data_IF_299353819302
#
_entry.id   IF_299353819302
#
_cell.length_a   1.000
_cell.length_b   1.000
_cell.length_c   1.000
_cell.angle_alpha   90.00
_cell.angle_beta   90.00
_cell.angle_gamma   90.00
#
_symmetry.space_group_name_H-M   'P 1'
#
loop_
_entity.id
_entity.type
_entity.pdbx_description
1 polymer ?
#
# COMPACT_ATOMS: atom_id res chain seq x y z
N UNK A 1 0.22 30.19 -4.26
CA UNK A 1 0.42 28.57 -4.42
C UNK A 1 -0.53 27.78 -3.80
N UNK A 2 -1.33 26.75 -3.82
CA UNK A 2 -1.93 26.20 -3.55
C UNK A 2 -1.31 25.06 -2.82
N UNK A 3 -1.31 24.16 -2.04
CA UNK A 3 -1.35 22.63 -1.67
C UNK A 3 -2.40 21.90 -1.67
N UNK A 4 -2.14 20.53 -2.50
CA UNK A 4 -2.86 19.36 -2.22
C UNK A 4 -2.85 18.42 -1.14
N UNK A 5 -3.56 18.35 -0.44
CA UNK A 5 -3.75 17.26 0.63
C UNK A 5 -4.48 15.99 0.51
N UNK A 6 -3.82 14.97 -0.04
CA UNK A 6 -4.46 13.66 0.13
C UNK A 6 -4.20 12.89 1.57
N UNK A 7 -5.12 11.70 2.31
CA UNK A 7 -5.29 11.34 3.04
C UNK A 7 -5.35 9.93 2.49
N UNK A 8 -4.62 8.56 3.36
CA UNK A 8 -4.75 7.25 2.75
C UNK A 8 -4.13 6.51 4.35
N UNK A 9 -5.23 5.48 4.25
CA UNK A 9 -4.82 4.49 5.43
C UNK A 9 -3.63 3.42 5.04
N UNK A 10 -2.83 3.70 5.97
CA UNK A 10 -1.63 2.62 5.97
C UNK A 10 -1.29 1.82 6.85
N UNK A 11 -0.70 0.64 7.03
CA UNK A 11 -0.35 -0.25 7.37
C UNK A 11 1.28 -0.40 7.22
N UNK A 12 1.77 0.34 8.72
CA UNK A 12 3.29 0.24 8.78
C UNK A 12 4.10 -1.53 9.09
N UNK A 13 4.64 -2.09 8.54
CA UNK A 13 5.54 -3.12 8.68
C UNK A 13 5.97 -3.17 9.43
N UNK A 14 6.73 -2.04 10.36
CA UNK A 14 7.92 -1.60 11.00
C UNK A 14 7.98 -2.48 12.61
N UNK A 15 8.91 -2.79 12.68
CA UNK A 15 9.01 -3.54 13.74
C UNK A 15 9.48 -5.19 13.95
N UNK A 16 9.69 -5.65 14.28
CA UNK A 16 10.02 -7.28 14.60
C UNK A 16 8.85 -8.09 15.32
N UNK A 17 8.10 -7.55 15.68
CA UNK A 17 6.61 -7.60 16.27
C UNK A 17 5.26 -7.25 15.68
N UNK A 18 4.55 -8.08 15.52
CA UNK A 18 3.70 -8.11 14.71
C UNK A 18 2.39 -6.98 15.26
N UNK A 19 2.27 -6.94 16.88
CA UNK A 19 1.30 -6.22 17.70
C UNK A 19 1.57 -5.05 17.57
N UNK A 20 3.03 -4.36 17.19
CA UNK A 20 3.05 -3.04 16.69
C UNK A 20 2.72 -2.65 15.38
N UNK A 21 1.85 -3.49 14.71
CA UNK A 21 1.24 -3.04 13.47
C UNK A 21 -0.02 -2.14 13.47
N UNK A 22 0.07 -1.04 14.24
CA UNK A 22 -1.52 -0.31 14.47
C UNK A 22 -1.70 0.49 12.85
N UNK A 23 -3.04 0.26 12.51
CA UNK A 23 -3.33 0.83 11.57
C UNK A 23 -3.22 3.10 11.73
N UNK A 24 -2.70 3.07 10.37
CA UNK A 24 -2.46 4.80 10.74
C UNK A 24 -3.31 5.24 9.16
N UNK A 25 -3.42 6.89 9.56
CA UNK A 25 -3.52 7.75 8.43
C UNK A 25 -2.27 8.17 8.10
N UNK A 26 -2.02 8.37 6.88
CA UNK A 26 -0.91 9.11 6.24
C UNK A 26 -1.39 10.47 5.54
N UNK A 27 -0.28 11.11 5.98
CA UNK A 27 -1.03 12.83 4.86
C UNK A 27 0.27 12.71 3.84
N UNK A 28 -0.32 12.96 2.09
CA UNK A 28 0.57 13.30 1.58
C UNK A 28 0.38 14.92 0.76
N UNK A 29 1.56 15.83 1.29
CA UNK A 29 1.12 17.12 0.77
C UNK A 29 1.72 17.43 -0.04
N UNK A 30 0.97 17.64 -1.51
CA UNK A 30 1.83 18.32 -2.61
C UNK A 30 1.78 19.51 -3.34
N UNK A 31 2.88 19.92 -4.36
CA UNK A 31 2.66 20.99 -5.10
C UNK A 31 2.56 20.56 -6.08
N UNK A 32 1.77 19.92 -6.89
CA UNK A 32 1.15 19.74 -7.77
C UNK A 32 -0.28 18.84 -7.81
N UNK A 33 -1.15 19.17 -8.91
CA UNK A 33 -2.68 18.59 -8.85
C UNK A 33 -2.57 17.10 -8.54
N UNK A 34 -3.65 16.35 -7.47
CA UNK A 34 -3.93 15.25 -7.45
C UNK A 34 -5.24 14.37 -7.98
N UNK A 35 -5.64 15.16 -9.07
CA UNK A 35 -6.86 14.79 -9.75
C UNK A 35 -6.70 13.79 -10.56
N UNK A 36 -5.32 13.14 -10.27
CA UNK A 36 -5.42 11.64 -11.43
C UNK A 36 -5.50 10.40 -10.13
N UNK A 37 -5.16 10.92 -8.48
CA UNK A 37 -5.63 9.65 -7.40
C UNK A 37 -7.29 9.46 -7.69
N UNK A 38 -8.29 10.20 -8.25
CA UNK A 38 -9.92 10.02 -7.56
C UNK A 38 -10.14 8.76 -8.42
N UNK A 39 -9.24 8.04 -9.06
CA UNK A 39 -10.09 6.55 -9.47
C UNK A 39 -9.42 5.43 -8.41
N UNK A 40 -10.48 5.70 -7.68
CA UNK A 40 -10.04 3.83 -7.05
C UNK A 40 -10.98 2.87 -7.55
N UNK A 41 -10.54 2.39 -8.62
CA UNK A 41 -10.73 1.31 -9.14
C UNK A 41 -9.98 0.13 -8.11
N UNK A 42 -10.94 -0.51 -7.14
CA UNK A 42 -10.66 -1.45 -7.02
C UNK A 42 -9.86 -2.78 -7.70
N UNK A 43 -8.24 -2.37 -8.01
CA UNK A 43 -7.65 -3.41 -8.47
C UNK A 43 -7.30 -4.29 -7.25
N UNK A 44 -7.97 -5.49 -7.28
CA UNK A 44 -7.58 -6.59 -6.12
C UNK A 44 -6.47 -6.82 -6.14
N UNK A 45 -5.75 -7.06 -4.95
CA UNK A 45 -4.19 -7.03 -4.80
C UNK A 45 -4.21 -8.70 -5.29
N UNK A 46 -4.02 -8.62 -6.35
CA UNK A 46 -3.36 -10.26 -6.49
C UNK A 46 -2.01 -10.22 -5.53
N UNK A 47 -1.47 -11.30 -4.99
CA UNK A 47 -0.61 -11.60 -4.61
C UNK A 47 0.02 -12.46 -5.44
N UNK A 48 0.56 -12.07 -6.82
CA UNK A 48 1.66 -12.62 -8.24
C UNK A 48 2.59 -13.89 -7.38
N UNK A 49 2.64 -14.94 -7.54
CA UNK A 49 3.61 -15.98 -6.73
C UNK A 49 4.87 -15.69 -8.11
N UNK A 50 6.42 -15.90 -7.64
CA UNK A 50 7.34 -15.50 -8.09
C UNK A 50 7.12 -17.28 -9.02
N UNK A 51 7.42 -16.99 -10.12
CA UNK A 51 7.18 -17.85 -11.54
C UNK A 51 7.70 -19.22 -10.78
N UNK A 52 7.69 -20.07 -10.03
CA UNK A 52 8.92 -20.86 -9.50
C UNK A 52 7.80 -22.54 -9.73
N UNK A 53 8.48 -23.54 -10.07
CA UNK A 53 7.94 -25.01 -10.58
C UNK A 53 7.39 -25.66 -8.83
N UNK A 54 6.46 -26.04 -8.95
CA UNK A 54 5.37 -26.68 -7.83
C UNK A 54 6.82 -27.87 -7.41
N UNK A 55 7.04 -28.40 -7.67
CA UNK A 55 8.61 -29.10 -7.05
C UNK A 55 9.05 -29.23 -6.28
N UNK A 56 9.46 -27.65 -5.45
CA UNK A 56 10.21 -27.34 -4.73
C UNK A 56 10.08 -27.35 -3.11
N UNK A 57 8.48 -27.69 -3.39
CA UNK A 57 8.60 -28.40 -1.49
C UNK A 57 7.77 -29.45 -1.50
N UNK A 58 7.63 -30.29 -2.12
CA UNK A 58 6.88 -31.55 -1.85
C UNK A 58 8.38 -32.02 -0.98
N UNK A 59 8.67 -32.31 0.01
CA UNK A 59 9.05 -33.30 1.37
C UNK A 59 7.82 -33.06 2.32
#
# INVERSE_FOLDING_TARGET
>A
MSLNVLTREHFYHVGGNESNRNPMVEAIITNYSTDFYEEENEQKAEQLILLETREAYSA
#
